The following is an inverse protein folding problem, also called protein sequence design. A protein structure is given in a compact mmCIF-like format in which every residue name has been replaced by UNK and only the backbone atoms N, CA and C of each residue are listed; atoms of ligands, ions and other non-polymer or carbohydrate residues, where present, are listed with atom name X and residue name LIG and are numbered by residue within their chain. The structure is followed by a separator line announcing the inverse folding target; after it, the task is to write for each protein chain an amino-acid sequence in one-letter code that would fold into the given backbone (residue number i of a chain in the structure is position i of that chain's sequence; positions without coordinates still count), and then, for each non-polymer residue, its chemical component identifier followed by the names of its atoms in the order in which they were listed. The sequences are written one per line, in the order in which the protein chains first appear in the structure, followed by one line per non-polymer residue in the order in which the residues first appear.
data_IF_983219296298
#
_entry.id   IF_983219296298
#
_cell.length_a   1.000
_cell.length_b   1.000
_cell.length_c   1.000
_cell.angle_alpha   90.00
_cell.angle_beta   90.00
_cell.angle_gamma   90.00
#
_symmetry.space_group_name_H-M   'P 1'
#
loop_
_entity.id
_entity.type
_entity.pdbx_description
1 polymer ?
#
# COMPACT_ATOMS: atom_id res chain seq x y z
N UNK A 1 -4.04 -8.02 5.55
CA UNK A 1 -3.55 -7.30 3.90
C UNK A 1 -1.96 -7.14 3.96
N UNK A 2 -1.64 -6.17 4.11
CA UNK A 2 -0.01 -5.49 4.14
C UNK A 2 0.82 -6.38 5.18
N UNK A 3 0.27 -6.76 6.75
CA UNK A 3 1.03 -7.79 7.22
C UNK A 3 1.38 -9.04 6.56
N UNK A 4 0.39 -9.46 5.54
CA UNK A 4 0.60 -11.07 5.31
C UNK A 4 1.36 -10.96 4.40
N UNK A 5 1.40 -9.92 3.36
CA UNK A 5 2.47 -9.53 2.06
C UNK A 5 3.97 -9.56 2.96
N UNK A 6 3.72 -9.13 4.34
CA UNK A 6 4.58 -8.91 4.96
C UNK A 6 5.76 -10.14 5.48
N UNK A 7 5.04 -11.19 5.59
CA UNK A 7 4.82 -12.81 6.01
C UNK A 7 5.41 -13.40 4.56
N UNK A 8 5.60 -13.34 3.25
CA UNK A 8 6.15 -13.93 2.19
C UNK A 8 7.84 -13.79 2.71
N UNK A 9 8.41 -15.21 2.29
CA UNK A 9 9.72 -15.36 2.64
C UNK A 9 10.33 -14.38 2.45
N UNK A 10 10.52 -13.86 1.03
CA UNK A 10 11.68 -12.63 0.87
C UNK A 10 11.33 -11.66 0.81
N UNK A 11 9.78 -11.18 1.10
CA UNK A 11 9.61 -9.79 2.17
C UNK A 11 10.29 -9.71 3.07
N UNK A 12 9.66 -10.91 4.11
CA UNK A 12 9.94 -10.63 5.21
C UNK A 12 11.56 -10.69 5.74
N UNK A 13 12.61 -11.39 5.28
CA UNK A 13 13.84 -11.52 5.36
C UNK A 13 14.30 -10.39 4.42
N UNK A 14 13.87 -9.20 3.70
CA UNK A 14 14.21 -8.25 2.99
C UNK A 14 14.14 -7.42 4.71
N UNK A 15 12.97 -7.12 4.76
CA UNK A 15 12.45 -6.31 6.20
C UNK A 15 13.10 -6.80 7.13
N UNK A 16 13.68 -7.79 7.97
CA UNK A 16 14.65 -7.78 9.10
C UNK A 16 15.60 -7.73 8.50
N UNK A 17 16.33 -7.47 7.52
CA UNK A 17 17.90 -7.36 6.99
C UNK A 17 17.58 -5.79 7.12
N UNK A 18 16.97 -5.10 6.58
CA UNK A 18 16.56 -3.79 6.72
C UNK A 18 16.20 -3.10 8.34
N UNK A 19 15.80 -3.92 8.83
CA UNK A 19 15.82 -3.46 10.48
C UNK A 19 16.87 -3.92 11.35
N UNK A 20 17.55 -5.39 10.90
CA UNK A 20 19.35 -5.36 11.22
C UNK A 20 19.96 -3.87 10.66
N UNK A 21 19.77 -3.48 9.58
CA UNK A 21 20.57 -1.99 9.19
C UNK A 21 20.07 -0.95 9.60
N UNK A 22 19.46 -0.87 10.36
CA UNK A 22 18.63 0.30 11.17
C UNK A 22 19.33 0.84 12.49
N UNK A 23 18.56 -0.94 12.97
CA UNK A 23 19.13 -1.01 14.28
C UNK A 23 20.82 -0.72 14.45
N UNK A 24 22.05 -1.64 13.90
CA UNK A 24 23.11 -1.29 13.76
C UNK A 24 23.65 0.14 13.29
N UNK A 25 22.90 0.78 12.81
CA UNK A 25 23.38 2.41 12.50
C UNK A 25 22.88 3.25 13.92
N UNK A 26 21.71 3.01 14.22
CA UNK A 26 21.45 3.99 15.27
C UNK A 26 21.52 3.56 16.80
N UNK A 27 22.33 2.15 16.83
CA UNK A 27 22.93 2.14 18.00
C UNK A 27 24.62 2.50 18.48
N UNK A 28 25.16 2.99 17.54
CA UNK A 28 26.60 2.86 17.51
C UNK A 28 26.69 4.55 17.58
N UNK A 29 27.25 5.20 17.90
CA UNK A 29 27.36 7.18 17.94
C UNK A 29 28.13 7.00 16.57
N UNK A 30 29.50 6.49 16.30
CA UNK A 30 30.07 6.35 15.07
C UNK A 30 29.72 6.08 13.96
N UNK A 31 28.54 4.71 13.76
CA UNK A 31 27.93 4.78 12.65
C UNK A 31 26.39 5.67 12.26
N UNK A 32 26.29 6.09 13.41
CA UNK A 32 25.00 7.42 13.60
C UNK A 32 25.36 8.51 12.53
N UNK A 33 26.74 9.04 13.21
CA UNK A 33 27.59 10.13 12.75
C UNK A 33 27.99 9.72 11.34
N UNK A 34 28.18 8.94 10.80
CA UNK A 34 28.74 8.63 9.38
C UNK A 34 26.95 8.92 8.88
N UNK A 35 26.28 7.93 9.31
CA UNK A 35 24.81 7.83 8.18
C UNK A 35 24.72 10.11 8.02
N UNK A 36 24.95 10.40 9.40
CA UNK A 36 24.42 12.12 9.32
C UNK A 36 25.50 12.72 8.15
N UNK A 37 26.25 12.45 8.14
CA UNK A 37 27.44 12.91 7.15
C UNK A 37 27.12 12.63 5.68
N UNK A 38 27.32 11.51 5.54
CA UNK A 38 26.42 10.87 4.30
C UNK A 38 25.17 11.04 3.41
N UNK A 39 24.28 11.35 4.76
CA UNK A 39 22.46 11.63 4.16
C UNK A 39 22.68 12.88 3.89
N UNK A 40 23.18 13.68 4.51
CA UNK A 40 23.56 15.36 4.68
C UNK A 40 22.14 15.41 6.05
N UNK A 41 22.37 14.73 6.79
CA UNK A 41 21.11 14.81 8.46
C UNK A 41 19.99 13.67 8.11
N UNK A 42 19.37 13.52 6.84
CA UNK A 42 18.72 12.49 6.78
C UNK A 42 18.61 11.49 7.51
N UNK A 43 17.37 11.41 8.26
CA UNK A 43 17.07 9.97 8.95
C UNK A 43 16.21 9.30 8.44
N UNK A 44 16.81 7.64 8.45
CA UNK A 44 16.30 6.35 7.74
C UNK A 44 14.58 5.96 8.58
N UNK A 45 14.60 6.18 9.74
CA UNK A 45 13.34 5.89 10.32
C UNK A 45 12.33 6.89 10.20
N UNK A 46 10.89 6.34 9.49
CA UNK A 46 9.94 7.30 9.43
C UNK A 46 9.01 6.82 9.80
N UNK A 47 8.41 7.59 10.84
CA UNK A 47 6.86 6.95 12.45
C UNK A 47 5.89 7.34 11.37
N UNK A 48 4.70 6.37 11.67
CA UNK A 48 3.83 6.69 10.92
C UNK A 48 2.76 5.56 12.22
N UNK A 49 1.57 5.92 11.99
CA UNK A 49 -0.09 5.29 12.95
C UNK A 49 0.80 3.62 13.01
N UNK A 50 0.73 2.83 12.20
CA UNK A 50 0.85 1.62 12.04
C UNK A 50 1.94 1.12 11.78
N UNK A 51 2.60 0.32 12.71
CA UNK A 51 3.47 -0.71 12.66
C UNK A 51 4.48 -0.95 10.72
N UNK A 52 3.26 -1.13 9.97
CA UNK A 52 2.92 -1.88 8.68
C UNK A 52 3.85 -0.67 7.60
N UNK A 53 3.00 0.87 8.31
CA UNK A 53 3.05 2.11 7.47
C UNK A 53 4.65 2.18 8.11
N UNK A 54 5.14 2.31 8.94
CA UNK A 54 6.06 2.57 9.71
C UNK A 54 7.58 1.83 8.89
N UNK A 55 7.18 0.31 8.45
CA UNK A 55 8.04 -0.34 7.81
C UNK A 55 8.23 -0.26 6.29
N UNK A 56 7.02 0.20 5.95
CA UNK A 56 7.11 0.17 4.52
C UNK A 56 8.02 1.92 4.13
N UNK A 57 8.02 2.61 4.77
CA UNK A 57 8.60 3.97 5.14
C UNK A 57 9.61 4.06 5.09
N UNK A 58 10.22 3.49 6.19
CA UNK A 58 11.85 3.08 6.16
C UNK A 58 12.22 2.51 5.22
N UNK A 59 11.92 1.12 4.93
CA UNK A 59 11.99 0.69 3.41
C UNK A 59 12.64 1.67 2.28
N UNK A 60 11.39 2.21 2.34
CA UNK A 60 11.17 3.78 0.95
C UNK A 60 12.80 4.81 1.42
N UNK A 61 13.01 5.12 2.73
CA UNK A 61 14.09 5.77 2.90
C UNK A 61 15.24 5.27 3.06
N UNK A 62 15.60 3.81 3.09
CA UNK A 62 16.71 2.97 2.86
C UNK A 62 16.85 3.27 1.36
N UNK A 63 15.65 3.13 0.46
CA UNK A 63 16.04 3.06 -0.91
C UNK A 63 16.24 4.48 -1.30
N UNK A 64 15.53 5.55 -0.82
CA UNK A 64 16.19 6.93 -1.06
C UNK A 64 17.32 7.04 -1.21
N UNK A 65 18.04 6.66 0.09
CA UNK A 65 19.29 7.08 0.60
C UNK A 65 20.23 5.76 0.02
N UNK A 66 19.88 4.97 -0.81
CA UNK A 66 21.07 3.56 -1.11
C UNK A 66 22.38 3.98 -1.54
N UNK A 67 22.44 5.31 -2.54
CA UNK A 67 23.80 5.22 -2.71
C UNK A 67 24.26 5.77 -1.51
N UNK A 68 24.08 7.10 -0.66
CA UNK A 68 24.70 7.66 0.54
C UNK A 68 25.11 6.65 0.96
N UNK A 69 24.10 5.13 2.01
CA UNK A 69 24.48 3.86 2.50
C UNK A 69 25.32 3.22 1.70
N UNK A 70 25.45 2.89 0.96
CA UNK A 70 26.58 2.55 -0.18
C UNK A 70 27.74 2.96 -0.06
N UNK A 71 28.23 4.44 -0.28
CA UNK A 71 29.10 5.25 -0.26
C UNK A 71 29.78 4.93 1.36
N UNK A 72 28.91 5.13 2.37
CA UNK A 72 29.57 5.00 3.91
C UNK A 72 30.17 3.42 3.55
N UNK A 73 29.39 2.90 3.88
CA UNK A 73 29.97 0.91 4.25
C UNK A 73 30.92 0.82 3.23
N UNK A 74 31.52 1.69 2.27
CA UNK A 74 33.06 1.48 1.03
C UNK A 74 33.87 2.71 1.95
N UNK A 75 33.42 3.57 2.44
CA UNK A 75 34.26 4.69 2.70
C UNK A 75 35.66 4.29 3.40
N UNK A 76 36.61 4.56 3.69
CA UNK A 76 38.06 5.03 4.63
C UNK A 76 37.33 4.70 5.92
N UNK A 77 36.54 5.54 6.42
CA UNK A 77 36.64 5.89 7.41
C UNK A 77 35.69 5.15 8.13
N UNK A 78 34.56 3.98 7.38
CA UNK A 78 33.89 2.72 7.92
C UNK A 78 35.00 1.46 7.79
N UNK A 79 36.03 1.48 6.91
CA UNK A 79 37.19 0.61 6.57
C UNK A 79 37.91 0.41 8.14
N UNK A 80 38.42 1.77 8.53
CA UNK A 80 38.75 2.11 9.46
C UNK A 80 38.27 1.50 10.70
N UNK A 81 37.15 2.07 11.04
CA UNK A 81 36.53 1.58 12.11
C UNK A 81 36.35 0.06 13.19
N UNK A 82 36.52 -0.02 14.19
CA UNK A 82 36.25 -1.14 14.82
C UNK A 82 35.12 -1.95 14.68
N UNK A 83 34.21 -1.09 14.68
CA UNK A 83 32.79 -2.01 14.26
C UNK A 83 32.64 -2.48 13.37
N UNK A 84 33.47 -2.39 11.61
CA UNK A 84 33.27 -2.94 10.67
C UNK A 84 34.43 -4.02 10.61
N UNK A 85 34.61 -4.54 11.56
CA UNK A 85 35.52 -5.83 11.54
C UNK A 85 34.92 -7.38 12.62
N UNK A 86 33.54 -6.29 13.07
CA UNK A 86 32.64 -7.42 13.97
C UNK A 86 31.72 -7.89 12.87
N UNK A 87 31.24 -9.19 13.73
CA UNK A 87 30.28 -9.79 13.24
C UNK A 87 29.14 -9.00 12.85
N UNK A 88 28.23 -8.10 13.01
CA UNK A 88 27.21 -7.49 12.99
C UNK A 88 27.66 -6.85 11.99
N UNK A 89 28.87 -5.79 11.59
CA UNK A 89 29.17 -5.22 10.93
C UNK A 89 29.80 -5.40 9.59
N UNK A 90 30.24 -6.63 9.47
CA UNK A 90 30.77 -7.38 8.59
C UNK A 90 28.45 -8.07 8.04
N UNK A 91 27.83 -8.49 8.79
CA UNK A 91 26.55 -8.72 7.71
C UNK A 91 25.75 -7.27 7.77
N UNK A 92 26.08 -6.55 8.45
CA UNK A 92 25.43 -5.23 7.81
C UNK A 92 26.00 -4.67 6.29
N UNK A 93 27.67 -4.89 6.27
CA UNK A 93 28.04 -4.55 5.03
C UNK A 93 27.57 -5.35 4.01
N UNK A 94 27.92 -6.50 3.84
CA UNK A 94 27.47 -7.65 3.10
C UNK A 94 25.97 -7.23 2.40
N UNK A 95 24.96 -6.83 3.25
CA UNK A 95 23.69 -6.67 3.38
C UNK A 95 23.53 -5.35 2.45
N UNK A 96 24.06 -4.30 2.66
CA UNK A 96 24.15 -3.13 1.64
C UNK A 96 24.83 -3.23 0.25
N UNK A 97 25.90 -4.16 0.88
CA UNK A 97 26.83 -4.40 -0.94
C UNK A 97 25.66 -5.66 -1.69
N UNK A 98 25.09 -6.49 -1.25
CA UNK A 98 24.41 -7.22 -2.02
C UNK A 98 22.77 -7.08 -3.09
N UNK A 99 23.78 -6.98 -4.34
CA UNK A 99 22.41 -6.75 -5.30
C UNK A 99 21.19 -7.00 -5.18
N UNK A 100 21.01 -8.13 -4.66
CA UNK A 100 19.54 -8.98 -4.46
C UNK A 100 18.75 -8.58 -3.03
N UNK A 101 19.35 -7.22 -2.28
CA UNK A 101 18.65 -6.98 -1.37
C UNK A 101 17.73 -5.55 -1.99
N UNK A 102 18.79 -4.96 -2.78
CA UNK A 102 17.96 -3.91 -3.31
C UNK A 102 17.53 -4.10 -4.02
N UNK A 103 17.36 -5.27 -5.21
CA UNK A 103 16.35 -5.90 -6.41
C UNK A 103 15.12 -6.52 -5.31
N UNK A 104 15.07 -6.64 -4.26
CA UNK A 104 14.09 -7.24 -2.97
C UNK A 104 13.38 -5.97 -2.17
N UNK A 105 14.06 -4.99 -2.09
CA UNK A 105 13.58 -3.77 -1.79
C UNK A 105 12.56 -2.67 -2.63
N UNK A 106 13.53 -2.45 -3.81
CA UNK A 106 12.33 -2.39 -5.30
C UNK A 106 11.12 -2.83 -5.58
N UNK A 107 10.95 -4.41 -5.39
CA UNK A 107 10.30 -5.19 -5.72
C UNK A 107 8.89 -4.62 -4.05
N UNK A 108 9.45 -4.57 -2.71
CA UNK A 108 8.55 -4.69 -1.82
C UNK A 108 7.90 -3.46 -2.17
N UNK A 109 8.67 -2.06 -2.29
CA UNK A 109 7.97 -0.94 -2.78
C UNK A 109 6.90 -0.71 -3.83
N UNK A 110 7.09 -1.51 -4.89
CA UNK A 110 5.97 -1.72 -5.88
C UNK A 110 4.82 -1.91 -5.67
N UNK A 111 4.87 -3.11 -4.75
CA UNK A 111 3.62 -3.57 -4.22
C UNK A 111 3.34 -3.31 -3.37
N UNK A 112 4.00 -2.59 -1.81
CA UNK A 112 3.22 -1.72 -1.01
C UNK A 112 2.92 -0.31 -1.22
N UNK A 113 3.55 0.05 -2.30
CA UNK A 113 2.80 1.21 -2.12
C UNK A 113 1.82 1.75 -2.89
N UNK A 114 0.96 0.92 -3.46
CA UNK A 114 -0.58 1.25 -3.85
C UNK A 114 -1.30 0.84 -2.73
N UNK A 115 -0.67 0.03 -2.29
CA UNK A 115 -1.64 -0.32 -1.07
C UNK A 115 -1.77 0.46 0.02
N UNK A 116 -0.34 1.18 0.47
CA UNK A 116 -0.20 2.24 1.55
C UNK A 116 -0.87 3.61 0.99
N UNK A 117 -1.62 4.13 0.05
CA UNK A 117 -2.12 4.91 -0.85
C UNK A 117 -3.42 4.63 -0.47
N UNK A 118 -4.26 3.15 -0.68
CA UNK A 118 -4.98 2.71 -0.35
C UNK A 118 -5.74 3.26 1.15
N UNK A 119 -4.86 2.71 2.29
CA UNK A 119 -4.61 2.49 3.39
C UNK A 119 -4.67 4.14 3.21
N UNK A 120 -3.97 5.17 3.11
CA UNK A 120 -4.07 6.53 3.28
C UNK A 120 -5.48 7.01 3.17
N UNK A 121 -6.16 6.64 1.90
CA UNK A 121 -7.29 6.94 1.71
C UNK A 121 -8.49 7.09 2.48
N UNK A 122 -8.19 5.60 3.36
CA UNK A 122 -9.38 5.35 4.31
C UNK A 122 -8.94 5.77 5.38
N UNK A 123 -7.98 5.99 5.75
CA UNK A 123 -7.66 6.72 7.04
C UNK A 123 -8.25 8.43 7.20
N UNK A 124 -8.04 9.00 5.73
CA UNK A 124 -8.34 10.13 5.46
C UNK A 124 -10.00 11.00 6.22
N UNK A 125 -10.20 11.35 6.63
CA UNK A 125 -11.37 11.56 7.67
C UNK A 125 -11.60 12.96 6.26
N UNK A 126 -11.20 13.32 5.49
CA UNK A 126 -11.35 14.66 4.45
C UNK A 126 -12.70 14.20 3.11
N UNK A 127 -12.85 12.70 3.07
CA UNK A 127 -13.82 12.54 2.15
C UNK A 127 -14.44 11.17 2.38
N UNK A 128 -15.93 10.74 2.46
CA UNK A 128 -16.10 9.36 2.77
C UNK A 128 -15.35 8.42 1.73
N UNK A 129 -14.80 7.09 2.46
CA UNK A 129 -14.19 6.25 2.03
C UNK A 129 -14.95 5.27 1.01
N UNK A 130 -16.08 5.00 1.64
CA UNK A 130 -16.94 4.18 1.13
C UNK A 130 -17.24 3.78 -0.03
N UNK A 131 -17.51 5.13 -0.79
CA UNK A 131 -17.38 5.08 -2.02
C UNK A 131 -15.84 4.89 -2.73
N UNK A 132 -14.96 5.19 -2.66
CA UNK A 132 -13.67 5.03 -3.20
C UNK A 132 -12.59 3.93 -3.05
N UNK A 133 -13.20 2.92 -2.12
CA UNK A 133 -12.40 2.25 -1.81
C UNK A 133 -12.39 1.06 -2.52
N UNK A 134 -12.89 0.45 -3.40
CA UNK A 134 -13.48 -0.12 -4.31
C UNK A 134 -12.82 0.00 -5.66
N UNK A 135 -12.95 1.30 -5.68
CA UNK A 135 -11.92 1.66 -7.31
C UNK A 135 -10.29 1.71 -6.60
N UNK A 136 -9.99 2.39 -6.00
CA UNK A 136 -8.84 2.39 -5.06
C UNK A 136 -8.28 1.28 -5.27
N UNK A 137 -8.97 -0.13 -4.90
CA UNK A 137 -8.09 -1.19 -4.36
C UNK A 137 -8.02 -1.62 -5.89
N UNK A 138 -9.08 -1.45 -6.67
CA UNK A 138 -8.31 -1.80 -8.65
C UNK A 138 -7.36 -1.04 -9.03
N UNK A 139 -7.29 0.20 -8.85
CA UNK A 139 -6.26 0.54 -8.87
C UNK A 139 -5.09 0.34 -8.57
N UNK A 140 -5.09 -0.04 -7.19
CA UNK A 140 -3.83 -0.90 -6.59
C UNK A 140 -3.22 -1.64 -7.67
N UNK A 141 -4.39 -2.90 -7.66
CA UNK A 141 -4.02 -4.03 -8.43
C UNK A 141 -3.25 -3.84 -9.63
N UNK A 142 -3.90 -2.90 -10.20
CA UNK A 142 -3.55 -2.67 -11.78
C UNK A 142 -2.09 -1.79 -11.79
N UNK A 143 -1.92 -1.06 -10.91
CA UNK A 143 -0.72 -0.48 -10.62
C UNK A 143 0.56 -1.56 -10.21
N UNK A 144 0.24 -2.35 -9.35
CA UNK A 144 1.04 -3.37 -8.82
C UNK A 144 1.44 -3.91 -10.19
N UNK A 145 0.10 -5.04 -11.05
CA UNK A 145 0.55 -5.69 -12.18
C UNK A 145 0.93 -4.92 -13.41
N UNK A 146 0.76 -3.78 -13.52
CA UNK A 146 1.81 -2.62 -14.56
C UNK A 146 2.93 -2.65 -13.98
N UNK A 147 3.26 -2.71 -12.56
CA UNK A 147 4.47 -2.70 -12.41
C UNK A 147 5.76 -3.94 -12.31
N UNK A 148 4.80 -4.93 -13.64
CA UNK A 148 5.88 -6.26 -13.22
C UNK A 148 5.71 -7.22 -14.99
N UNK A 149 6.57 -7.12 -15.17
CA UNK A 149 6.28 -7.70 -16.66
C UNK A 149 5.69 -9.13 -16.56
N UNK A 150 5.74 -9.97 -16.02
CA UNK A 150 5.17 -11.73 -15.52
C UNK A 150 4.26 -11.84 -14.46
N UNK A 151 3.19 -12.19 -14.69
CA UNK A 151 2.04 -12.80 -13.12
C UNK A 151 2.58 -13.57 -11.81
N UNK A 152 3.51 -13.94 -12.72
CA UNK A 152 4.46 -15.37 -11.09
C UNK A 152 4.98 -14.22 -10.31
N UNK A 153 5.11 -12.77 -10.41
CA UNK A 153 5.63 -12.28 -9.73
C UNK A 153 4.65 -11.48 -8.24
N UNK A 154 3.32 -11.64 -9.18
CA UNK A 154 2.37 -10.64 -8.08
C UNK A 154 1.04 -11.42 -8.01
N UNK A 155 0.95 -12.46 -8.82
CA UNK A 155 -0.18 -13.98 -8.33
C UNK A 155 -0.49 -13.59 -6.88
N UNK A 156 0.89 -14.29 -5.94
CA UNK A 156 1.02 -14.79 -4.61
C UNK A 156 0.16 -13.58 -3.77
N UNK A 157 0.85 -11.96 -4.08
CA UNK A 157 0.06 -10.96 -3.57
C UNK A 157 -1.10 -10.66 -3.94
N UNK A 158 -1.51 -11.14 -5.10
CA UNK A 158 -3.05 -10.83 -5.22
C UNK A 158 -3.99 -11.62 -4.76
N UNK A 159 -3.88 -13.17 -4.45
CA UNK A 159 -4.46 -14.01 -3.78
C UNK A 159 -4.36 -13.50 -1.99
N UNK A 160 -3.42 -12.71 -1.72
CA UNK A 160 -3.58 -11.93 -0.57
C UNK A 160 -4.21 -11.11 -0.35
N UNK A 161 -4.48 -10.29 -1.63
CA UNK A 161 -5.69 -9.24 -1.95
C UNK A 161 -6.71 -9.36 -1.23
N UNK A 162 -6.71 -10.81 -1.97
CA UNK A 162 -8.30 -10.94 -2.75
C UNK A 162 -8.82 -11.87 -1.36
N UNK A 163 -8.34 -12.43 -1.17
CA UNK A 163 -8.42 -13.12 0.27
C UNK A 163 -8.71 -12.16 1.64
N UNK A 164 -7.82 -11.10 2.05
CA UNK A 164 -8.64 -10.34 2.58
C UNK A 164 -9.67 -9.04 2.62
N UNK A 165 -9.72 -8.84 0.94
CA UNK A 165 -10.92 -8.24 0.12
C UNK A 165 -12.05 -9.13 0.64
N UNK A 166 -12.17 -10.13 0.40
CA UNK A 166 -13.57 -11.10 0.63
C UNK A 166 -13.93 -10.99 2.14
N UNK A 167 -12.83 -11.16 2.85
CA UNK A 167 -12.87 -11.78 4.53
C UNK A 167 -13.43 -10.31 5.26
N UNK A 168 -12.67 -9.38 4.96
CA UNK A 168 -12.47 -7.92 5.84
C UNK A 168 -13.12 -6.87 5.37
N UNK A 169 -12.36 -6.29 4.11
CA UNK A 169 -12.83 -5.44 3.75
C UNK A 169 -13.96 -5.26 2.11
N UNK A 170 -14.32 -6.25 1.86
CA UNK A 170 -15.50 -6.01 0.93
C UNK A 170 -16.49 -6.15 1.36
N UNK A 171 -17.67 -5.70 1.90
CA UNK A 171 -18.93 -5.50 2.07
C UNK A 171 -20.08 -5.24 1.26
N UNK A 172 -21.54 -5.61 1.15
CA UNK A 172 -22.19 -5.24 0.12
C UNK A 172 -22.25 -3.78 0.46
N UNK A 173 -22.08 -3.19 1.04
CA UNK A 173 -22.02 -1.66 1.43
C UNK A 173 -20.93 -0.99 0.47
N UNK A 174 -19.76 -1.28 0.97
CA UNK A 174 -18.52 -0.79 -0.30
C UNK A 174 -18.66 -0.65 -1.78
N UNK A 175 -19.17 -1.95 -1.95
CA UNK A 175 -20.16 -1.89 -3.23
C UNK A 175 -21.02 -1.34 -3.98
N UNK A 176 -22.11 -1.02 -2.91
CA UNK A 176 -23.38 0.03 -2.89
C UNK A 176 -22.52 1.55 -3.14
N UNK A 177 -21.46 1.74 -1.96
CA UNK A 177 -21.57 3.00 -2.08
C UNK A 177 -20.71 3.27 -3.22
N UNK A 178 -19.58 2.66 -3.77
CA UNK A 178 -19.03 2.70 -4.96
C UNK A 178 -20.06 2.82 -6.27
N UNK A 179 -20.77 1.95 -6.79
CA UNK A 179 -21.90 2.19 -7.42
C UNK A 179 -22.24 3.48 -7.12
N UNK A 180 -22.68 4.10 -6.19
CA UNK A 180 -23.57 5.67 -5.74
C UNK A 180 -22.64 6.69 -5.97
N UNK A 181 -21.11 6.21 -6.17
CA UNK A 181 -20.55 7.51 -6.67
C UNK A 181 -20.49 7.59 -7.99
N UNK A 182 -20.86 9.05 -8.06
CA UNK A 182 -21.08 9.41 -9.41
C UNK A 182 -19.94 9.80 -10.32
N UNK A 183 -18.60 9.85 -9.49
CA UNK A 183 -17.47 10.05 -10.56
C UNK A 183 -16.79 8.52 -10.75
N UNK A 184 -17.32 7.78 -10.49
CA UNK A 184 -16.60 6.35 -11.00
C UNK A 184 -18.16 5.87 -11.63
N UNK A 185 -19.17 5.86 -11.64
CA UNK A 185 -20.11 5.49 -12.53
C UNK A 185 -20.59 5.97 -13.70
N UNK A 186 -20.44 7.51 -13.62
CA UNK A 186 -20.90 8.01 -14.96
C UNK A 186 -19.54 7.51 -15.52
N UNK A 187 -18.39 7.49 -15.08
CA UNK A 187 -16.81 7.54 -15.62
C UNK A 187 -16.54 5.69 -16.43
N UNK A 188 -17.43 4.98 -15.85
CA UNK A 188 -17.97 3.77 -16.20
C UNK A 188 -18.81 2.72 -16.07
N UNK A 189 -19.83 3.16 -16.98
CA UNK A 189 -20.98 3.05 -16.85
C UNK A 189 -21.27 1.41 -17.46
N UNK A 190 -20.02 0.39 -17.69
CA UNK A 190 -20.13 -0.62 -17.61
C UNK A 190 -20.22 -1.40 -15.88
N UNK A 191 -20.26 -0.79 -15.02
CA UNK A 191 -20.38 -0.86 -13.67
C UNK A 191 -21.48 -1.40 -13.11
N UNK A 192 -22.46 -0.98 -13.96
CA UNK A 192 -24.10 -1.80 -13.78
C UNK A 192 -24.15 -3.17 -13.93
N UNK A 193 -23.32 -3.31 -15.14
CA UNK A 193 -23.18 -5.50 -15.28
C UNK A 193 -22.63 -6.13 -14.59
N UNK A 194 -21.64 -5.11 -13.80
CA UNK A 194 -20.72 -5.67 -12.62
C UNK A 194 -21.53 -7.28 -11.73
N UNK A 195 -21.53 -8.03 -11.48
CA UNK A 195 -22.44 -8.69 -10.76
C UNK A 195 -22.33 -8.46 -9.04
N UNK A 196 -20.60 -8.58 -8.86
CA UNK A 196 -20.28 -8.16 -7.43
C UNK A 196 -21.24 -7.12 -6.93
N UNK A 197 -20.83 -5.52 -7.69
CA UNK A 197 -21.05 -4.52 -7.69
C UNK A 197 -23.45 -4.50 -7.24
N UNK A 198 -23.65 -4.86 -8.08
CA UNK A 198 -25.05 -4.98 -8.04
C UNK A 198 -26.02 -5.66 -6.86
N UNK A 199 -24.89 -6.79 -7.01
CA UNK A 199 -25.30 -7.63 -5.44
C UNK A 199 -25.23 -6.90 -4.65
N UNK A 200 -24.13 -6.21 -3.93
CA UNK A 200 -23.86 -5.22 -3.07
C UNK A 200 -25.17 -4.36 -2.58
N UNK A 201 -25.26 -3.83 -3.95
CA UNK A 201 -26.38 -2.53 -3.78
C UNK A 201 -27.57 -2.93 -3.55
N UNK A 202 -28.02 -3.72 -4.20
CA UNK A 202 -29.58 -4.43 -3.82
C UNK A 202 -29.59 -5.05 -2.55
N UNK A 203 -28.42 -6.10 -2.04
CA UNK A 203 -28.40 -6.75 -1.02
C UNK A 203 -28.36 -5.23 0.45
N UNK A 204 -27.97 -4.02 -0.30
CA UNK A 204 -28.06 -2.93 0.61
C UNK A 204 -29.78 -2.09 1.01
N UNK A 205 -29.89 -2.31 -0.10
CA UNK A 205 -31.55 -1.66 -0.63
C UNK A 205 -32.23 -2.59 0.05
N UNK A 206 -32.32 -3.96 0.31
CA UNK A 206 -33.37 -4.33 0.72
C UNK A 206 -32.97 -5.03 2.36
N UNK A 207 -32.06 -4.73 2.73
CA UNK A 207 -31.65 -4.77 4.32
C UNK A 207 -31.62 -3.22 4.93
N UNK A 208 -31.94 -2.28 4.27
CA UNK A 208 -31.90 -1.05 4.93
C UNK A 208 -33.60 -0.44 4.98
N UNK A 209 -34.25 -0.91 3.90
CA UNK A 209 -35.34 -0.32 3.03
C UNK A 209 -36.09 -1.82 3.60
N UNK A 210 -37.65 -1.89 4.91
CA UNK A 210 -38.35 -2.93 5.10
C UNK A 210 -39.32 -2.60 4.43
N UNK A 211 -39.87 -1.83 3.79
CA UNK A 211 -41.06 -0.91 2.98
C UNK A 211 -40.97 -1.40 1.44
N UNK A 212 -41.79 -1.80 1.12
CA UNK A 212 -41.73 -2.00 -0.42
C UNK A 212 -42.22 -1.17 -1.20
N UNK A 213 -42.83 0.18 -0.67
CA UNK A 213 -43.44 1.65 -1.47
C UNK A 213 -41.66 2.02 -1.36
N UNK A 214 -41.20 2.01 0.06
CA UNK A 214 -39.97 2.70 -0.08
C UNK A 214 -38.68 2.02 -0.97
N UNK A 215 -39.35 0.61 -1.42
CA UNK A 215 -38.30 -0.13 -2.55
C UNK A 215 -38.71 0.48 -3.48
N UNK A 216 -40.30 0.55 -3.94
CA UNK A 216 -40.09 0.87 -5.12
C UNK A 216 -39.60 2.61 -5.60
N UNK A 217 -39.66 3.21 -4.44
CA UNK A 217 -39.15 4.69 -4.62
C UNK A 217 -38.05 4.97 -5.23
N UNK A 218 -37.11 4.22 -4.67
CA UNK A 218 -35.52 4.08 -4.27
C UNK A 218 -35.51 3.69 -5.80
N UNK A 219 -35.60 2.18 -6.48
CA UNK A 219 -35.39 1.70 -7.97
C UNK A 219 -36.02 2.61 -8.70
N UNK A 220 -37.17 3.70 -8.36
CA UNK A 220 -37.08 4.71 -9.86
C UNK A 220 -36.39 5.87 -9.77
N UNK A 221 -35.84 5.89 -8.18
CA UNK A 221 -34.88 7.60 -8.14
C UNK A 221 -33.25 6.64 -8.96
N UNK A 222 -32.86 5.51 -8.65
CA UNK A 222 -31.90 4.76 -9.62
C UNK A 222 -31.72 4.31 -10.26
N UNK A 223 -33.19 4.24 -11.26
CA UNK A 223 -32.98 4.68 -12.53
C UNK A 223 -32.86 5.92 -12.97
N UNK A 224 -33.45 7.35 -12.68
CA UNK A 224 -33.11 8.24 -13.25
C UNK A 224 -31.16 8.80 -12.89
N UNK A 225 -30.68 8.27 -12.19
CA UNK A 225 -29.16 8.50 -11.42
C UNK A 225 -28.32 7.59 -12.53
N UNK A 226 -28.91 6.45 -13.01
CA UNK A 226 -28.27 5.70 -14.06
C UNK A 226 -27.94 6.49 -15.28
N UNK A 227 -29.32 7.42 -15.89
CA UNK A 227 -29.04 8.30 -17.14
C UNK A 227 -28.69 9.88 -16.69
N UNK A 228 -28.11 10.24 -15.79
CA UNK A 228 -27.85 11.34 -15.42
C UNK A 228 -29.24 12.59 -15.80
N UNK A 229 -30.09 12.20 -15.14
CA UNK A 229 -31.42 13.50 -15.13
C UNK A 229 -31.05 14.30 -14.05
N UNK A 230 -30.26 13.56 -13.11
CA UNK A 230 -29.69 14.92 -11.80
C UNK A 230 -28.41 15.21 -11.93
N UNK A 231 -28.12 16.56 -11.65
CA UNK A 231 -27.33 16.70 -11.88
C UNK A 231 -26.47 16.71 -10.33
N UNK A 232 -25.36 15.83 -10.69
CA UNK A 232 -24.83 15.35 -8.71
C UNK A 232 -23.35 15.54 -9.44
N UNK A 233 -22.53 16.80 -9.04
CA UNK A 233 -21.15 16.51 -9.03
C UNK A 233 -20.89 18.60 -8.20
N UNK A 234 -19.85 18.89 -8.56
CA UNK A 234 -19.03 19.99 -8.37
C UNK A 234 -19.12 20.67 -9.11
N UNK A 235 -19.66 20.47 -10.39
CA UNK A 235 -19.86 21.34 -11.79
C UNK A 235 -20.98 21.39 -12.08
N UNK A 236 -22.28 21.27 -11.27
CA UNK A 236 -23.39 21.69 -10.15
C UNK A 236 -23.04 22.55 -9.28
#
# INVERSE_FOLDING_TARGET
MLEDIGKMPNIKKTIQRAISLVGFIYNHTSTLSMLRFFTGGRELVRHAITRFATSYLSLERIHQEKTNIRKMFVSEEWNENKLSKDAKGKEVTKTVLMPSFWKNVVYILKVMAPLVKVLRLVDSEKKPAMGYIYEAMDKAKETIMKSFKNESKYKDVFAIIDKRWDIQLHRPLHAAGHFLNPEFFYANPQMEFNGEIIRGLYYCINKLLGDLEMEKTVHKELAHYKVQVVCLGPQC
#
